data_IF_402045781928
#
_entry.id   IF_402045781928
#
_cell.length_a   1.000
_cell.length_b   1.000
_cell.length_c   1.000
_cell.angle_alpha   90.00
_cell.angle_beta   90.00
_cell.angle_gamma   90.00
#
_symmetry.space_group_name_H-M   'P 1'
#
loop_
_entity.id
_entity.type
_entity.pdbx_description
1 polymer ?
#
# COMPACT_ATOMS: atom_id res chain seq x y z
N UNK A 1 -5.94 -22.58 15.48
CA UNK A 1 -5.67 -21.17 15.14
C UNK A 1 -6.53 -20.86 13.93
N UNK A 2 -7.52 -19.74 14.01
CA UNK A 2 -8.44 -19.16 12.95
C UNK A 2 -7.44 -19.17 12.05
N UNK A 3 -8.32 -18.75 10.35
CA UNK A 3 -7.45 -18.37 9.23
C UNK A 3 -6.36 -17.21 9.89
N UNK A 4 -7.10 -16.37 10.21
CA UNK A 4 -6.07 -15.06 10.42
C UNK A 4 -4.97 -15.03 11.43
N UNK A 5 -5.19 -16.15 12.04
CA UNK A 5 -3.97 -16.76 12.97
C UNK A 5 -3.09 -17.20 12.32
N UNK A 6 -3.23 -18.22 11.47
CA UNK A 6 -2.56 -18.95 10.49
C UNK A 6 -1.55 -18.16 9.65
N UNK A 7 -2.25 -16.82 9.02
CA UNK A 7 -2.11 -16.02 8.05
C UNK A 7 -0.93 -15.55 8.76
N UNK A 8 -1.19 -15.32 9.52
CA UNK A 8 -0.19 -14.32 10.65
C UNK A 8 1.16 -15.04 11.33
N UNK A 9 0.71 -16.02 11.47
CA UNK A 9 2.11 -16.85 12.32
C UNK A 9 2.90 -17.59 11.02
N UNK A 10 2.11 -17.85 9.98
CA UNK A 10 3.19 -17.73 9.10
C UNK A 10 3.96 -16.48 8.65
N UNK A 11 3.46 -15.17 8.66
CA UNK A 11 4.45 -14.02 8.21
C UNK A 11 5.11 -13.60 9.18
N UNK A 12 5.27 -14.57 9.98
CA UNK A 12 6.04 -14.38 11.22
C UNK A 12 7.21 -15.61 11.45
N UNK A 13 6.99 -16.67 10.39
CA UNK A 13 7.80 -17.46 11.03
C UNK A 13 8.15 -17.98 11.79
N UNK A 14 6.72 -18.66 12.11
CA UNK A 14 6.13 -19.06 13.53
C UNK A 14 5.12 -20.31 13.33
N UNK A 15 4.81 -21.29 13.93
CA UNK A 15 4.43 -22.34 13.80
C UNK A 15 2.93 -21.97 14.69
N UNK A 16 2.78 -20.90 15.08
CA UNK A 16 1.80 -20.37 16.20
C UNK A 16 2.30 -18.93 16.40
N UNK A 17 0.76 -18.42 16.17
CA UNK A 17 0.40 -17.16 17.41
C UNK A 17 -1.01 -17.39 18.01
N UNK A 18 -1.01 -16.34 18.94
CA UNK A 18 -2.77 -16.25 19.79
C UNK A 18 -2.88 -15.03 20.12
N UNK A 19 -4.39 -14.96 20.51
CA UNK A 19 -5.20 -13.38 20.48
C UNK A 19 -4.45 -12.98 22.01
N UNK A 20 -4.07 -11.56 21.68
CA UNK A 20 -3.59 -11.12 22.51
C UNK A 20 -2.03 -10.31 22.54
N UNK A 21 -1.39 -11.57 21.65
CA UNK A 21 0.05 -11.30 21.47
C UNK A 21 0.62 -9.99 20.45
N UNK A 22 1.76 -9.53 20.73
CA UNK A 22 2.06 -9.12 19.95
C UNK A 22 3.36 -9.57 19.32
N UNK A 23 3.31 -9.31 17.86
CA UNK A 23 3.66 -9.99 16.47
C UNK A 23 5.09 -8.99 15.70
N UNK A 24 5.70 -8.95 15.07
CA UNK A 24 6.44 -8.37 13.79
C UNK A 24 6.13 -9.10 12.42
N UNK A 25 5.03 -8.91 12.11
CA UNK A 25 4.48 -9.26 10.68
C UNK A 25 5.26 -8.99 9.58
N UNK A 26 5.80 -9.97 8.49
CA UNK A 26 6.44 -9.21 6.99
C UNK A 26 5.04 -9.22 6.21
N UNK A 27 4.90 -8.09 5.61
CA UNK A 27 3.69 -7.81 5.00
C UNK A 27 4.18 -8.06 3.39
N UNK A 28 2.98 -9.19 2.35
CA UNK A 28 3.01 -8.70 0.89
C UNK A 28 2.71 -7.99 0.37
N UNK A 29 1.88 -7.16 0.50
CA UNK A 29 1.66 -5.65 -0.17
C UNK A 29 1.17 -4.87 0.92
N UNK A 30 1.53 -3.63 0.44
CA UNK A 30 1.08 -2.05 0.64
C UNK A 30 0.16 -1.71 -0.13
N UNK A 31 -0.72 -0.60 0.30
CA UNK A 31 -1.44 -0.29 -1.14
C UNK A 31 -1.91 1.65 -0.21
N UNK A 32 -1.75 3.07 -1.23
CA UNK A 32 -2.77 3.67 -0.51
C UNK A 32 -3.04 4.96 -1.60
N UNK A 33 -3.97 5.54 -1.16
CA UNK A 33 -4.39 6.95 -2.23
C UNK A 33 -4.52 8.19 -2.22
N UNK A 34 -4.78 8.85 -2.99
CA UNK A 34 -4.63 10.43 -3.28
C UNK A 34 -4.70 11.21 -1.20
N UNK A 35 -5.37 10.41 -0.95
CA UNK A 35 -5.74 11.27 0.63
C UNK A 35 -4.84 10.60 1.48
N UNK A 36 -4.51 9.29 1.98
CA UNK A 36 -3.29 8.84 2.53
C UNK A 36 -2.36 8.39 2.70
N UNK A 37 -1.85 8.37 1.34
CA UNK A 37 -0.64 7.97 1.11
C UNK A 37 0.08 9.53 1.24
N UNK A 38 0.00 10.58 0.51
CA UNK A 38 0.68 12.25 0.94
C UNK A 38 1.05 12.36 2.74
N UNK A 39 0.21 11.60 3.54
CA UNK A 39 0.55 11.59 4.53
C UNK A 39 1.88 10.61 5.52
N UNK A 40 1.49 8.94 3.95
CA UNK A 40 2.46 8.09 4.80
C UNK A 40 3.91 8.01 4.37
N UNK A 41 3.66 9.26 2.84
CA UNK A 41 5.01 9.55 1.99
C UNK A 41 5.90 10.46 2.99
N UNK A 42 5.07 11.38 4.16
CA UNK A 42 5.67 12.77 4.70
C UNK A 42 6.54 11.90 5.85
N UNK A 43 5.23 10.62 6.34
CA UNK A 43 6.49 10.22 7.29
C UNK A 43 7.18 9.08 7.01
N UNK A 44 7.46 8.36 5.77
CA UNK A 44 8.53 7.53 5.63
C UNK A 44 9.50 8.83 5.27
N UNK A 45 9.00 10.12 4.59
CA UNK A 45 10.90 10.73 4.62
C UNK A 45 11.17 11.10 5.80
N UNK A 46 10.20 11.53 6.64
CA UNK A 46 10.80 11.93 8.35
C UNK A 46 11.49 10.97 9.31
N UNK A 47 11.35 9.22 8.42
CA UNK A 47 12.24 8.50 8.87
C UNK A 47 13.56 8.34 8.81
N UNK A 48 13.84 9.41 7.63
CA UNK A 48 15.03 9.10 6.67
C UNK A 48 15.90 7.91 6.18
N UNK A 49 14.21 7.01 5.55
CA UNK A 49 14.33 6.23 4.72
C UNK A 49 14.62 6.76 3.50
N UNK A 50 15.35 6.09 2.21
CA UNK A 50 15.96 6.46 1.23
C UNK A 50 15.09 5.73 0.49
N UNK A 51 14.85 4.39 0.54
CA UNK A 51 13.71 3.57 -0.65
C UNK A 51 12.95 2.67 0.23
N UNK A 52 12.09 2.73 -0.60
CA UNK A 52 10.76 1.54 0.27
C UNK A 52 11.59 0.03 0.33
N UNK A 53 10.92 -0.37 1.29
CA UNK A 53 11.12 -1.96 1.42
C UNK A 53 10.82 -2.73 -0.13
N UNK A 54 10.22 -2.60 -0.93
CA UNK A 54 9.68 -2.86 -2.23
C UNK A 54 8.96 -2.70 -2.86
N UNK A 55 9.73 -2.15 -4.06
CA UNK A 55 8.57 -0.92 -5.03
C UNK A 55 7.62 -2.12 -5.82
N UNK A 56 8.03 -3.64 -6.41
CA UNK A 56 7.05 -4.75 -6.30
C UNK A 56 5.66 -4.41 -5.55
N UNK A 57 6.18 -4.51 -4.08
CA UNK A 57 4.97 -4.63 -3.10
C UNK A 57 4.04 -3.62 -2.72
N UNK A 58 4.18 -2.50 -3.55
CA UNK A 58 3.46 -1.25 -2.97
C UNK A 58 2.51 -0.44 -4.20
N UNK A 59 1.38 -0.21 -3.94
CA UNK A 59 0.09 0.39 -5.02
C UNK A 59 0.05 1.54 -4.55
N UNK A 60 -0.08 2.78 -5.40
CA UNK A 60 -0.18 3.85 -5.59
C UNK A 60 -1.51 4.16 -6.10
N UNK A 61 -2.58 4.60 -5.69
CA UNK A 61 -3.65 4.41 -6.92
C UNK A 61 -5.06 5.44 -6.18
N UNK A 62 -4.91 6.62 -6.87
CA UNK A 62 -5.45 8.09 -7.17
C UNK A 62 -7.01 7.85 -7.33
N UNK A 63 -7.45 7.45 -6.42
CA UNK A 63 -9.25 6.77 -6.59
C UNK A 63 -9.98 7.85 -6.17
N UNK A 64 -9.55 8.67 -5.19
CA UNK A 64 -10.47 9.50 -4.57
C UNK A 64 -11.20 10.99 -4.92
N UNK A 65 -10.09 11.77 -5.52
CA UNK A 65 -10.25 12.84 -6.19
C UNK A 65 -9.46 12.85 -6.76
N UNK A 66 -9.74 12.11 -8.13
CA UNK A 66 -8.83 12.28 -9.00
C UNK A 66 -10.01 11.59 -10.24
N UNK A 67 -10.82 12.55 -11.39
CA UNK A 67 -9.99 13.81 -12.05
C UNK A 67 -9.37 14.85 -10.45
N UNK A 68 -8.46 15.58 -10.75
CA UNK A 68 -8.62 16.65 -10.02
C UNK A 68 -9.74 17.76 -10.00
N UNK A 69 -10.28 17.77 -8.35
CA UNK A 69 -11.19 19.00 -8.16
C UNK A 69 -11.17 20.22 -8.16
N UNK A 70 -9.43 20.51 -7.72
CA UNK A 70 -8.59 21.74 -6.90
C UNK A 70 -7.51 21.27 -7.37
N UNK A 71 -6.94 22.65 -6.94
CA UNK A 71 -5.26 22.86 -6.93
C UNK A 71 -5.05 22.03 -5.63
N UNK A 72 -5.77 21.61 -4.48
CA UNK A 72 -5.03 20.37 -3.63
C UNK A 72 -5.21 18.98 -3.74
N UNK A 73 -6.09 18.96 -4.26
CA UNK A 73 -6.87 17.64 -5.38
C UNK A 73 -5.16 17.36 -6.10
N UNK A 74 -5.10 18.78 -6.70
CA UNK A 74 -3.86 18.40 -8.26
C UNK A 74 -2.27 18.14 -7.65
N UNK A 75 -2.06 18.68 -5.80
CA UNK A 75 -1.05 18.77 -5.04
C UNK A 75 -0.66 17.25 -4.57
N UNK A 76 -1.86 16.86 -4.42
CA UNK A 76 -1.79 15.38 -3.41
C UNK A 76 -1.66 14.20 -4.63
N UNK A 77 -2.24 14.86 -6.00
CA UNK A 77 -1.77 13.53 -7.53
C UNK A 77 -0.43 14.22 -7.44
N UNK A 78 -0.40 15.02 -7.63
CA UNK A 78 1.22 15.39 -7.95
C UNK A 78 2.57 14.27 -7.25
N UNK A 79 1.99 15.02 -5.93
CA UNK A 79 3.26 14.16 -4.77
C UNK A 79 3.02 12.88 -5.04
N UNK A 80 2.03 12.20 -4.79
CA UNK A 80 2.35 10.31 -5.00
C UNK A 80 2.96 9.82 -6.39
N UNK A 81 2.97 10.81 -7.21
CA UNK A 81 2.78 10.50 -8.58
C UNK A 81 5.00 10.60 -8.94
N UNK A 82 5.00 11.59 -8.55
CA UNK A 82 6.48 12.32 -7.95
C UNK A 82 6.92 10.88 -6.86
N UNK A 83 6.57 11.03 -6.00
CA UNK A 83 7.03 9.53 -5.36
C UNK A 83 7.03 8.15 -6.02
N UNK A 84 6.06 7.72 -6.35
CA UNK A 84 6.03 6.49 -6.99
C UNK A 84 7.33 6.33 -8.51
N UNK A 85 7.40 7.31 -8.96
CA UNK A 85 8.81 7.93 -9.99
C UNK A 85 9.97 7.85 -9.18
N UNK A 86 10.22 8.67 -8.19
CA UNK A 86 11.29 8.50 -7.24
C UNK A 86 11.73 7.27 -6.35
N UNK A 87 10.64 6.45 -6.37
CA UNK A 87 10.72 5.05 -5.53
C UNK A 87 10.69 3.83 -6.75
N UNK A 88 10.87 3.92 -8.19
CA UNK A 88 10.66 3.48 -8.72
C UNK A 88 9.49 1.91 -8.85
N UNK A 89 8.26 2.58 -8.04
CA UNK A 89 7.66 1.93 -8.21
C UNK A 89 6.90 1.29 -9.51
N UNK A 90 6.35 -0.45 -9.32
CA UNK A 90 5.82 -0.97 -10.49
C UNK A 90 4.13 -0.60 -10.32
N UNK A 91 3.89 -0.36 -9.17
CA UNK A 91 2.02 -0.41 -9.35
C UNK A 91 1.66 1.12 -9.03
N UNK A 92 1.93 2.28 -9.86
CA UNK A 92 1.56 3.21 -10.04
C UNK A 92 0.37 3.23 -11.04
N UNK A 93 -0.76 3.36 -10.52
CA UNK A 93 -2.01 3.47 -11.21
C UNK A 93 -2.68 4.95 -11.95
N UNK A 94 -1.99 5.55 -12.93
CA UNK A 94 -2.38 6.73 -13.44
C UNK A 94 -3.66 6.92 -13.61
N UNK A 95 -4.41 8.58 -13.69
CA UNK A 95 -5.89 8.55 -14.57
C UNK A 95 -6.07 7.63 -15.64
N UNK A 96 -6.96 7.38 -15.76
CA UNK A 96 -6.89 6.37 -16.86
C UNK A 96 -6.39 5.00 -16.81
N UNK A 97 -6.28 4.39 -15.97
CA UNK A 97 -5.38 3.51 -15.75
C UNK A 97 -6.22 3.14 -14.09
N UNK A 98 -6.42 3.70 -13.55
CA UNK A 98 -7.10 3.77 -11.89
C UNK A 98 -8.33 3.37 -12.07
N UNK A 99 -8.80 2.58 -11.01
CA UNK A 99 -10.63 2.41 -10.64
C UNK A 99 -10.32 2.29 -9.11
N UNK A 100 -11.42 1.88 -8.18
CA UNK A 100 -11.65 1.93 -6.59
C UNK A 100 -10.82 0.86 -6.42
N UNK A 101 -9.57 1.75 -5.59
CA UNK A 101 -8.26 0.90 -5.02
C UNK A 101 -8.89 -0.60 -4.49
N UNK A 102 -9.97 -1.02 -3.62
CA UNK A 102 -10.27 -2.17 -2.79
C UNK A 102 -11.04 -3.51 -4.06
N UNK A 103 -11.34 -2.71 -5.69
CA UNK A 103 -11.87 -3.54 -6.66
C UNK A 103 -10.51 -3.86 -7.19
N UNK A 104 -9.63 -2.76 -7.48
CA UNK A 104 -8.67 -2.97 -8.67
C UNK A 104 -7.47 -3.35 -8.33
N UNK A 105 -7.66 -3.66 -6.78
CA UNK A 105 -6.12 -4.70 -6.57
C UNK A 105 -6.21 -6.07 -6.55
N UNK A 106 -7.76 -6.38 -6.42
CA UNK A 106 -7.82 -8.07 -6.60
C UNK A 106 -8.46 -8.26 -7.97
N UNK A 107 -8.24 -7.66 -8.71
CA UNK A 107 -8.97 -7.43 -9.95
C UNK A 107 -7.74 -7.70 -11.17
N UNK A 108 -5.94 -7.06 -10.52
CA UNK A 108 -5.07 -6.81 -11.00
C UNK A 108 -4.47 -8.51 -10.46
N UNK A 109 -4.97 -8.99 -9.81
CA UNK A 109 -4.07 -10.01 -8.78
C UNK A 109 -3.03 -9.57 -8.00
N UNK A 110 -3.12 -8.33 -7.76
CA UNK A 110 -2.42 -8.36 -6.48
C UNK A 110 -2.67 -8.31 -5.14
N UNK A 111 -3.79 -8.92 -5.11
CA UNK A 111 -3.93 -9.63 -3.26
C UNK A 111 -4.46 -10.86 -3.57
N UNK A 112 -4.05 -11.45 -3.21
CA UNK A 112 -4.14 -13.67 -3.17
C UNK A 112 -4.25 -13.91 -1.85
N UNK A 113 -5.00 -15.24 -1.59
CA UNK A 113 -5.66 -15.92 -0.49
C UNK A 113 -4.58 -16.03 0.48
N UNK A 114 -4.08 -15.25 1.21
CA UNK A 114 -2.98 -15.56 2.51
C UNK A 114 -2.07 -14.96 2.95
N UNK A 115 -1.90 -13.46 1.61
CA UNK A 115 -1.13 -12.48 1.70
C UNK A 115 -1.31 -11.68 3.10
N UNK A 116 -0.67 -10.79 3.69
CA UNK A 116 -0.65 -9.77 4.51
C UNK A 116 -0.86 -8.45 4.18
N UNK A 117 -1.54 -7.94 3.95
CA UNK A 117 -1.47 -6.30 3.13
C UNK A 117 -2.69 -5.62 4.42
N UNK A 118 -1.79 -4.59 4.06
CA UNK A 118 -2.11 -3.04 4.52
C UNK A 118 -2.70 -1.82 3.59
N UNK A 119 -3.66 -0.92 3.99
CA UNK A 119 -3.72 0.50 3.09
C UNK A 119 -4.11 1.54 3.79
#
# INVERSE_FOLDING_TARGET
MTISEKILAAHCDRDRVRPGELIEAGLDFCHGNDITAPLAIEAFRNTGAARVFDPARIALVPDHFVPNKDIASATQAKLIREFAREQNLVHYFEVGRMGIEHALLPEQGLVLPGDLVIG
#
